data_IF_559630365689
#
_entry.id   IF_559630365689
#
_cell.length_a   1.000
_cell.length_b   1.000
_cell.length_c   1.000
_cell.angle_alpha   90.00
_cell.angle_beta   90.00
_cell.angle_gamma   90.00
#
_symmetry.space_group_name_H-M   'P 1'
#
loop_
_entity.id
_entity.type
_entity.pdbx_description
1 polymer ?
#
# COMPACT_ATOMS: atom_id res chain seq x y z
N UNK A 1 -7.52 -22.78 31.86
CA UNK A 1 -8.18 -23.64 31.95
C UNK A 1 -7.97 -24.76 32.89
N UNK A 2 -6.87 -25.49 33.17
CA UNK A 2 -6.21 -26.52 34.18
C UNK A 2 -6.34 -25.26 35.21
N UNK A 3 -5.31 -24.58 35.50
CA UNK A 3 -5.66 -23.59 36.76
C UNK A 3 -7.30 -23.64 37.77
N UNK A 4 -8.02 -22.85 36.75
CA UNK A 4 -9.52 -23.10 37.35
C UNK A 4 -10.02 -24.44 37.98
N UNK A 5 -9.71 -25.47 37.10
CA UNK A 5 -10.29 -26.77 37.87
C UNK A 5 -9.78 -27.02 38.97
N UNK A 6 -8.29 -27.23 38.92
CA UNK A 6 -7.40 -26.99 40.00
C UNK A 6 -8.02 -26.00 41.59
N UNK A 7 -8.13 -25.21 41.38
CA UNK A 7 -8.81 -24.23 42.56
C UNK A 7 -10.36 -24.83 43.15
N UNK A 8 -11.15 -25.12 42.20
CA UNK A 8 -12.42 -25.37 42.68
C UNK A 8 -12.45 -26.49 43.11
N UNK A 9 -11.55 -27.03 42.59
CA UNK A 9 -10.88 -29.06 43.67
C UNK A 9 -10.56 -28.83 44.54
N UNK A 10 -9.99 -27.71 45.39
CA UNK A 10 -9.68 -27.89 47.13
C UNK A 10 -11.09 -27.53 47.68
N UNK A 11 -11.94 -27.25 47.27
CA UNK A 11 -13.17 -27.03 47.99
C UNK A 11 -14.41 -27.89 47.82
N UNK A 12 -14.34 -28.47 46.33
CA UNK A 12 -15.50 -28.74 45.66
C UNK A 12 -15.12 -30.38 44.99
N UNK A 13 -16.00 -31.41 44.88
CA UNK A 13 -15.68 -32.51 44.33
C UNK A 13 -17.35 -32.29 43.13
N UNK A 14 -16.85 -31.82 41.99
CA UNK A 14 -17.47 -32.04 40.95
C UNK A 14 -16.78 -32.86 40.16
N UNK A 15 -18.15 -33.86 39.38
CA UNK A 15 -17.86 -34.89 38.46
C UNK A 15 -17.50 -34.50 36.78
N UNK A 16 -18.27 -33.52 36.77
CA UNK A 16 -18.05 -33.43 35.21
C UNK A 16 -17.53 -31.39 35.14
N UNK A 17 -17.46 -30.83 36.28
CA UNK A 17 -16.29 -29.54 35.92
C UNK A 17 -15.71 -29.32 35.42
N UNK A 18 -14.68 -29.87 34.19
CA UNK A 18 -14.10 -29.70 33.01
C UNK A 18 -15.14 -29.23 31.96
N UNK A 19 -16.53 -29.76 31.74
CA UNK A 19 -17.07 -29.70 30.95
C UNK A 19 -17.94 -27.94 31.80
N UNK A 20 -18.05 -27.99 32.71
CA UNK A 20 -18.96 -26.54 33.22
C UNK A 20 -18.06 -25.42 33.11
N UNK A 21 -16.66 -25.62 33.45
CA UNK A 21 -15.45 -25.00 33.96
C UNK A 21 -14.85 -24.56 31.80
N UNK A 22 -14.79 -25.08 30.82
CA UNK A 22 -15.16 -24.84 29.33
C UNK A 22 -16.27 -24.59 29.05
N UNK A 23 -17.20 -24.52 29.18
CA UNK A 23 -18.59 -23.62 29.41
C UNK A 23 -18.66 -22.31 29.67
N UNK A 24 -18.03 -21.99 30.86
CA UNK A 24 -18.19 -20.77 31.42
C UNK A 24 -16.68 -19.84 31.17
N UNK A 25 -15.40 -20.51 30.60
CA UNK A 25 -14.53 -20.15 30.03
C UNK A 25 -15.31 -19.35 28.67
N UNK A 26 -15.63 -20.34 27.92
CA UNK A 26 -16.00 -19.96 26.31
C UNK A 26 -16.85 -18.86 26.64
N UNK A 27 -17.77 -18.38 27.32
CA UNK A 27 -18.75 -17.05 27.63
C UNK A 27 -17.83 -16.04 27.98
N UNK A 28 -16.81 -16.08 29.11
CA UNK A 28 -15.96 -14.96 29.64
C UNK A 28 -15.60 -13.96 28.61
N UNK A 29 -15.95 -12.93 28.33
CA UNK A 29 -14.95 -12.66 27.75
C UNK A 29 -13.75 -11.75 27.62
N UNK A 30 -13.41 -11.25 28.80
CA UNK A 30 -11.72 -11.66 29.50
C UNK A 30 -10.88 -12.29 29.10
N UNK A 31 -11.50 -13.41 29.45
CA UNK A 31 -10.68 -14.97 29.02
C UNK A 31 -10.88 -15.00 27.39
N UNK A 32 -11.83 -14.83 26.56
CA UNK A 32 -11.95 -15.00 25.34
C UNK A 32 -10.65 -13.89 24.90
N UNK A 33 -10.47 -12.60 25.33
CA UNK A 33 -9.76 -11.44 24.87
C UNK A 33 -8.02 -12.13 25.36
N UNK A 34 -8.06 -12.92 26.44
CA UNK A 34 -6.32 -12.41 27.00
C UNK A 34 -6.29 -14.47 26.01
N UNK A 35 -6.68 -15.48 25.97
CA UNK A 35 -6.22 -16.82 25.39
C UNK A 35 -7.11 -17.01 23.99
N UNK A 36 -7.38 -15.67 23.79
CA UNK A 36 -7.66 -16.02 22.18
C UNK A 36 -6.60 -15.62 21.22
N UNK A 37 -6.90 -16.55 19.61
CA UNK A 37 -5.92 -16.80 18.91
C UNK A 37 -5.76 -15.50 18.33
N UNK A 38 -4.25 -15.56 18.01
CA UNK A 38 -3.90 -14.58 17.29
C UNK A 38 -5.07 -14.38 16.11
N UNK A 39 -5.31 -13.31 15.38
CA UNK A 39 -6.22 -13.30 13.45
C UNK A 39 -4.77 -13.82 13.23
N UNK A 40 -6.01 -14.78 12.12
CA UNK A 40 -4.90 -15.08 11.35
C UNK A 40 -5.59 -14.48 10.11
N UNK A 41 -4.60 -13.77 9.42
CA UNK A 41 -4.99 -13.16 7.94
C UNK A 41 -5.35 -14.18 6.79
N UNK A 42 -6.55 -13.64 6.40
CA UNK A 42 -6.72 -14.07 5.02
C UNK A 42 -5.65 -14.61 4.15
N UNK A 43 -5.71 -15.15 3.42
CA UNK A 43 -4.86 -15.15 1.72
C UNK A 43 -5.47 -14.03 1.54
N UNK A 44 -4.69 -12.94 0.87
CA UNK A 44 -4.25 -11.51 0.43
C UNK A 44 -5.31 -11.82 -1.09
N UNK A 45 -5.74 -11.28 -1.30
CA UNK A 45 -6.76 -11.11 -2.48
C UNK A 45 -5.74 -10.78 -3.95
N UNK A 46 -5.92 -11.30 -4.72
CA UNK A 46 -5.50 -10.96 -6.36
C UNK A 46 -5.23 -9.68 -6.13
N UNK A 47 -3.77 -9.54 -7.31
CA UNK A 47 -3.74 -7.86 -7.49
C UNK A 47 -4.12 -7.39 -8.60
N UNK A 48 -5.39 -6.25 -8.52
CA UNK A 48 -5.63 -5.50 -9.60
C UNK A 48 -5.10 -5.50 -10.61
N UNK A 49 -5.89 -6.28 -12.29
CA UNK A 49 -4.92 -6.40 -13.24
C UNK A 49 -4.12 -4.82 -13.93
N UNK A 50 -4.54 -3.34 -13.02
CA UNK A 50 -3.94 -2.28 -13.36
C UNK A 50 -2.82 -2.15 -12.78
N UNK A 51 -2.44 -2.84 -11.85
CA UNK A 51 -1.00 -2.93 -11.38
C UNK A 51 0.36 -3.86 -11.75
N UNK A 52 -0.47 -5.18 -12.63
CA UNK A 52 -0.02 -6.06 -13.23
C UNK A 52 -0.09 -5.61 -15.04
N UNK A 53 -0.26 -5.50 -15.71
CA UNK A 53 0.04 -4.65 -17.26
C UNK A 53 0.33 -3.41 -17.39
N UNK A 54 1.73 -3.91 -18.17
CA UNK A 54 2.54 -2.39 -18.89
C UNK A 54 1.75 -1.26 -19.39
N UNK A 55 2.00 -0.14 -19.09
CA UNK A 55 1.20 1.09 -19.30
C UNK A 55 2.08 2.05 -19.82
N UNK A 56 2.04 2.70 -21.37
CA UNK A 56 3.09 3.66 -21.15
C UNK A 56 3.02 4.16 -19.92
N UNK A 57 4.19 5.22 -19.81
CA UNK A 57 4.44 6.11 -18.77
C UNK A 57 3.35 7.71 -18.31
N UNK A 58 2.53 7.76 -17.71
CA UNK A 58 1.29 8.85 -17.22
C UNK A 58 -0.07 7.83 -17.71
N UNK A 59 0.27 6.78 -18.30
CA UNK A 59 -1.41 5.93 -18.33
C UNK A 59 -2.90 6.41 -17.06
N UNK A 60 -1.63 6.09 -15.91
CA UNK A 60 -2.39 5.29 -14.79
C UNK A 60 -2.03 6.32 -14.00
N UNK A 61 -2.35 7.32 -13.19
CA UNK A 61 -2.06 8.04 -12.30
C UNK A 61 -2.89 8.01 -10.90
N UNK A 62 -2.05 7.60 -9.85
CA UNK A 62 -2.55 7.33 -8.31
C UNK A 62 -2.90 9.13 -8.18
N UNK A 63 -4.12 9.03 -7.33
CA UNK A 63 -4.31 10.72 -6.62
C UNK A 63 -4.42 9.99 -5.30
N UNK A 64 -4.07 10.48 -4.02
CA UNK A 64 -3.81 10.46 -2.69
C UNK A 64 -4.06 11.45 -2.01
N UNK A 65 -5.16 11.61 -1.62
CA UNK A 65 -5.44 12.95 -0.10
C UNK A 65 -5.10 13.11 0.86
N UNK A 66 -3.80 13.37 1.38
CA UNK A 66 -3.10 13.16 2.90
C UNK A 66 -4.34 13.98 4.07
N UNK A 67 -4.35 13.77 4.86
CA UNK A 67 -4.96 14.28 5.76
C UNK A 67 -4.99 15.70 5.93
N UNK A 68 -5.22 16.71 6.50
CA UNK A 68 -5.04 18.29 6.72
C UNK A 68 -3.24 18.27 7.32
N UNK A 69 -2.66 18.73 6.28
CA UNK A 69 -0.84 19.23 6.68
C UNK A 69 -1.20 20.35 7.72
N UNK A 70 -0.83 20.45 8.76
CA UNK A 70 -1.01 21.56 9.03
C UNK A 70 0.50 22.60 8.78
N UNK A 71 0.42 23.76 8.33
CA UNK A 71 1.24 24.96 8.01
C UNK A 71 1.69 25.94 9.17
N UNK A 72 2.71 26.01 9.01
CA UNK A 72 3.44 26.88 9.94
C UNK A 72 2.23 28.31 10.18
N UNK A 73 1.49 28.35 9.50
CA UNK A 73 1.06 29.88 9.81
C UNK A 73 -0.81 29.42 10.09
N UNK A 74 -0.52 28.33 10.61
CA UNK A 74 -2.09 27.82 11.45
C UNK A 74 -3.27 27.69 10.56
N UNK A 75 -3.06 28.18 9.32
CA UNK A 75 -3.86 27.90 8.15
C UNK A 75 -3.71 26.78 7.46
N UNK A 76 -5.21 25.66 6.89
CA UNK A 76 -4.88 24.40 6.54
C UNK A 76 -5.40 25.13 5.00
N UNK A 77 -4.64 25.54 4.10
CA UNK A 77 -5.10 25.64 3.18
C UNK A 77 -4.88 24.37 1.52
N UNK A 78 -6.04 24.24 1.62
CA UNK A 78 -6.11 22.99 0.54
C UNK A 78 -5.50 21.39 1.09
N UNK A 79 -6.24 20.62 0.18
CA UNK A 79 -5.67 19.17 0.26
C UNK A 79 -4.85 19.03 -0.62
N UNK A 80 -3.37 18.59 0.02
CA UNK A 80 -2.53 18.19 -1.16
C UNK A 80 -2.42 17.19 -1.64
N UNK A 81 -2.22 17.14 -3.23
CA UNK A 81 -2.68 15.65 -3.63
C UNK A 81 -1.15 14.97 -3.94
N UNK A 82 -0.83 14.03 -3.68
CA UNK A 82 0.14 12.99 -4.18
C UNK A 82 -0.33 12.59 -5.31
N UNK A 83 0.36 12.59 -6.42
CA UNK A 83 0.46 11.69 -7.57
C UNK A 83 1.67 10.98 -7.53
N UNK A 84 1.16 9.80 -7.37
CA UNK A 84 2.02 8.54 -7.45
C UNK A 84 2.13 7.79 -9.15
N UNK A 85 3.06 7.99 -9.51
CA UNK A 85 3.39 7.17 -11.21
C UNK A 85 3.15 6.03 -10.86
N UNK A 86 1.82 5.42 -10.95
CA UNK A 86 2.11 4.07 -10.71
C UNK A 86 2.75 3.21 -12.38
N UNK A 87 3.53 2.67 -12.23
CA UNK A 87 5.05 2.25 -13.12
C UNK A 87 6.16 2.67 -13.71
N UNK A 88 7.03 2.38 -13.68
CA UNK A 88 8.33 3.20 -14.30
C UNK A 88 8.91 1.68 -14.59
N UNK A 89 9.08 0.65 -15.90
CA UNK A 89 10.16 0.00 -16.52
C UNK A 89 10.56 0.35 -17.66
N UNK A 90 11.79 0.74 -17.88
CA UNK A 90 12.25 0.73 -18.77
C UNK A 90 12.57 -0.48 -19.59
N UNK A 91 12.33 -0.26 -21.23
CA UNK A 91 11.89 -1.17 -22.26
C UNK A 91 13.32 -0.64 -22.34
N UNK A 92 14.43 -1.47 -22.11
CA UNK A 92 15.53 -1.26 -23.32
C UNK A 92 15.84 -2.43 -24.47
N UNK A 93 15.55 -1.60 -25.23
CA UNK A 93 15.20 -2.69 -26.59
C UNK A 93 16.45 -2.71 -27.65
N UNK A 94 17.33 -3.97 -26.82
CA UNK A 94 18.92 -4.75 -27.40
C UNK A 94 18.13 -5.45 -28.83
N UNK A 95 19.10 -4.46 -29.60
CA UNK A 95 18.86 -5.41 -30.94
C UNK A 95 19.94 -4.73 -31.91
N UNK A 96 20.86 -5.39 -32.49
CA UNK A 96 21.52 -6.73 -32.56
C UNK A 96 23.03 -6.64 -33.33
N UNK A 97 24.15 -7.44 -32.53
CA UNK A 97 25.23 -7.81 -33.43
C UNK A 97 26.17 -7.01 -34.39
N UNK A 98 27.34 -6.52 -33.48
CA UNK A 98 28.55 -7.47 -34.61
C UNK A 98 30.03 -7.68 -33.50
N UNK A 99 30.67 -8.74 -33.78
CA UNK A 99 31.66 -9.11 -33.35
C UNK A 99 32.63 -8.03 -33.12
N UNK A 100 33.94 -7.83 -32.00
CA UNK A 100 34.90 -8.27 -32.11
C UNK A 100 35.39 -7.80 -30.52
N UNK A 101 36.82 -8.52 -29.94
CA UNK A 101 37.59 -8.39 -28.88
C UNK A 101 38.09 -7.84 -28.04
N UNK A 102 38.25 -7.84 -26.40
CA UNK A 102 38.50 -7.06 -25.84
C UNK A 102 38.93 -6.19 -25.18
N UNK A 103 38.83 -6.49 -23.64
CA UNK A 103 39.18 -5.70 -22.69
C UNK A 103 38.40 -4.99 -22.02
N UNK A 104 38.06 -5.14 -20.45
CA UNK A 104 37.91 -4.12 -19.29
C UNK A 104 37.54 -3.24 -19.27
N UNK A 105 36.77 -2.47 -18.59
CA UNK A 105 36.41 -1.02 -18.02
C UNK A 105 35.24 -1.24 -16.97
N UNK A 106 35.35 -0.89 -16.10
CA UNK A 106 34.28 -0.04 -14.77
C UNK A 106 33.43 -0.03 -14.87
N UNK A 107 32.41 -0.25 -13.75
CA UNK A 107 31.20 0.40 -13.58
C UNK A 107 31.00 1.55 -13.18
N UNK A 108 29.99 2.50 -14.27
CA UNK A 108 29.23 3.33 -13.69
C UNK A 108 28.18 3.65 -13.98
N UNK A 109 27.10 3.75 -13.04
CA UNK A 109 25.85 3.54 -13.16
C UNK A 109 25.32 4.78 -13.38
N UNK A 110 24.71 5.01 -15.13
CA UNK A 110 24.20 5.78 -15.83
C UNK A 110 22.89 6.49 -15.58
N UNK A 111 22.47 7.06 -14.19
CA UNK A 111 21.00 7.72 -14.01
C UNK A 111 20.49 8.56 -15.61
N UNK A 112 19.51 7.98 -15.69
CA UNK A 112 19.15 8.59 -17.11
C UNK A 112 17.99 9.51 -17.05
N UNK A 113 18.74 11.09 -16.45
CA UNK A 113 17.23 11.96 -16.26
C UNK A 113 16.78 12.31 -17.27
N UNK A 114 15.17 12.09 -17.69
CA UNK A 114 14.43 12.40 -18.61
C UNK A 114 15.34 13.42 -19.53
N UNK A 115 15.29 13.70 -20.80
CA UNK A 115 15.30 14.41 -21.91
C UNK A 115 14.69 15.85 -21.85
N UNK A 116 15.46 17.19 -21.90
CA UNK A 116 14.60 18.49 -21.17
C UNK A 116 12.91 18.80 -22.46
N UNK A 117 12.99 17.88 -23.59
CA UNK A 117 11.90 18.12 -24.09
C UNK A 117 10.77 17.18 -23.52
N UNK A 118 11.30 16.13 -22.92
CA UNK A 118 10.13 15.09 -22.42
C UNK A 118 9.63 16.08 -21.09
N UNK A 119 10.10 17.00 -20.51
CA UNK A 119 9.72 17.73 -18.84
C UNK A 119 8.55 18.97 -19.82
N UNK A 120 9.21 19.15 -21.21
CA UNK A 120 8.70 20.68 -21.85
C UNK A 120 7.22 19.95 -22.37
N UNK A 121 7.43 19.15 -22.56
CA UNK A 121 5.75 18.40 -23.50
C UNK A 121 5.44 18.28 -22.59
N UNK A 122 5.74 17.66 -21.10
CA UNK A 122 4.75 17.23 -20.22
C UNK A 122 3.91 18.48 -19.01
N UNK A 123 5.47 19.45 -19.09
CA UNK A 123 4.32 20.69 -18.48
C UNK A 123 3.22 20.94 -18.77
N UNK A 124 3.05 21.51 -20.92
CA UNK A 124 2.51 21.80 -21.64
C UNK A 124 0.99 21.06 -21.57
N UNK A 125 0.75 19.82 -21.02
CA UNK A 125 -0.21 19.26 -21.08
C UNK A 125 -0.71 19.16 -20.00
N UNK A 126 0.03 19.46 -18.83
CA UNK A 126 -0.41 19.90 -17.50
C UNK A 126 -1.35 21.09 -17.64
N UNK A 127 -0.80 22.01 -17.71
CA UNK A 127 -1.43 23.12 -18.21
C UNK A 127 -2.44 23.46 -19.02
N UNK A 128 -2.27 22.47 -20.25
CA UNK A 128 -3.85 22.19 -21.05
C UNK A 128 -5.20 21.89 -20.18
N UNK A 129 -4.79 20.79 -19.32
CA UNK A 129 -5.61 20.28 -18.88
C UNK A 129 -5.94 21.07 -17.67
N UNK A 130 -4.89 21.99 -16.70
CA UNK A 130 -5.41 22.53 -15.40
C UNK A 130 -6.45 23.62 -15.86
N UNK A 131 -6.40 24.38 -17.39
CA UNK A 131 -7.32 25.57 -17.69
C UNK A 131 -8.69 24.91 -18.36
N UNK A 132 -8.88 23.52 -19.01
CA UNK A 132 -9.55 22.85 -19.28
C UNK A 132 -10.95 22.39 -17.86
N UNK A 133 -10.46 22.68 -16.88
CA UNK A 133 -10.74 21.92 -15.62
C UNK A 133 -11.82 23.56 -15.29
N UNK A 134 -10.98 24.42 -15.02
CA UNK A 134 -11.35 25.79 -14.56
C UNK A 134 -12.74 26.14 -15.38
N UNK A 135 -12.79 25.63 -16.50
CA UNK A 135 -14.19 26.05 -17.48
C UNK A 135 -15.06 25.26 -17.34
N UNK A 136 -14.72 24.25 -16.82
CA UNK A 136 -16.43 23.21 -16.22
C UNK A 136 -17.00 23.40 -15.35
N UNK A 137 -16.59 24.43 -14.49
CA UNK A 137 -17.55 24.78 -13.28
C UNK A 137 -18.34 25.74 -13.19
N UNK A 138 -18.34 26.47 -14.28
CA UNK A 138 -19.67 27.32 -14.09
C UNK A 138 -20.98 27.27 -14.89
N UNK A 139 -21.27 26.35 -14.99
CA UNK A 139 -22.66 25.57 -15.22
C UNK A 139 -23.06 24.76 -14.23
N UNK A 140 -23.96 24.87 -13.18
CA UNK A 140 -25.03 24.24 -12.31
C UNK A 140 -25.30 25.43 -11.35
#
# INVERSE_FOLDING_TARGET
MHATVTYIRQTFWIPTIRQYAKKLLRKCVICRKVNGKAYVAPNPPPLPKIRLQESPPFTVTGVDFTGALLTSNGETSLPIVKLFPLEVSETRSDATSDHTDGQHEDTTQRSTRPKLNAIIKARERIRKWTTNVDENDEED
#
